data_IF_784056701280
#
_entry.id   IF_784056701280
#
_cell.length_a   1.000
_cell.length_b   1.000
_cell.length_c   1.000
_cell.angle_alpha   90.00
_cell.angle_beta   90.00
_cell.angle_gamma   90.00
#
_symmetry.space_group_name_H-M   'P 1'
#
loop_
_entity.id
_entity.type
_entity.pdbx_description
1 polymer ?
#
# COMPACT_ATOMS: atom_id res chain seq x y z
N UNK A 1 -2.26 -12.33 -13.77
CA UNK A 1 -2.88 -11.58 -12.89
C UNK A 1 -1.90 -10.45 -12.64
N UNK A 2 -2.24 -9.03 -12.92
CA UNK A 2 -1.41 -8.15 -12.80
C UNK A 2 -2.00 -7.00 -12.16
N UNK A 3 -1.62 -6.46 -11.01
CA UNK A 3 -1.57 -5.46 -10.20
C UNK A 3 -2.00 -4.33 -10.77
N UNK A 4 -2.86 -3.65 -10.33
CA UNK A 4 -3.48 -2.40 -10.66
C UNK A 4 -3.15 -1.24 -9.58
N UNK A 5 -2.59 0.09 -9.87
CA UNK A 5 -2.32 0.89 -9.30
C UNK A 5 -3.78 1.82 -8.84
N UNK A 6 -3.61 1.65 -7.39
CA UNK A 6 -4.94 2.39 -6.80
C UNK A 6 -4.90 3.95 -6.86
N UNK A 7 -3.56 4.70 -6.54
CA UNK A 7 -3.47 6.20 -6.63
C UNK A 7 -2.48 6.32 -7.70
N UNK A 8 -2.51 6.58 -8.81
CA UNK A 8 -1.43 6.54 -9.88
C UNK A 8 -0.86 7.71 -9.61
N UNK A 9 -0.64 8.66 -8.95
CA UNK A 9 -0.02 10.13 -8.69
C UNK A 9 0.56 9.77 -7.44
N UNK A 10 0.43 8.57 -6.72
CA UNK A 10 1.56 8.72 -5.53
C UNK A 10 2.20 7.67 -5.55
N UNK A 11 3.86 7.77 -5.32
CA UNK A 11 4.62 6.92 -5.18
C UNK A 11 5.80 7.29 -4.23
N UNK A 12 6.51 5.82 -4.04
CA UNK A 12 7.70 6.20 -2.89
C UNK A 12 8.40 7.16 -3.08
N UNK A 13 9.32 7.60 -1.99
CA UNK A 13 10.19 8.92 -2.36
C UNK A 13 11.28 7.83 -2.39
N UNK A 14 12.56 8.68 -2.92
CA UNK A 14 13.85 8.07 -3.25
C UNK A 14 14.47 8.61 -1.68
N UNK A 15 14.32 8.99 -0.84
CA UNK A 15 15.34 9.69 0.25
C UNK A 15 14.92 8.34 1.42
N UNK A 16 13.96 8.00 1.85
CA UNK A 16 13.58 7.06 2.82
C UNK A 16 12.29 6.58 3.12
N UNK A 17 12.30 4.85 3.60
CA UNK A 17 10.74 4.76 3.67
C UNK A 17 10.20 4.91 4.51
N UNK A 18 9.33 6.02 4.88
CA UNK A 18 8.99 6.03 6.43
C UNK A 18 6.95 5.95 6.35
N UNK A 19 7.23 4.50 6.28
CA UNK A 19 5.94 3.86 6.67
C UNK A 19 5.69 3.29 7.50
N UNK A 20 4.50 3.93 8.21
CA UNK A 20 3.89 3.05 9.29
C UNK A 20 2.48 1.97 9.30
N UNK A 21 2.00 1.34 9.79
CA UNK A 21 1.30 0.18 9.63
C UNK A 21 0.65 0.00 11.25
N UNK A 22 -0.62 0.62 11.31
CA UNK A 22 -1.39 0.08 12.85
C UNK A 22 -2.68 -0.86 12.36
N UNK A 23 -2.75 -2.18 13.28
CA UNK A 23 -4.12 -2.49 12.95
C UNK A 23 -4.91 -2.84 14.54
N UNK A 24 -6.04 -2.43 14.04
CA UNK A 24 -7.08 -2.57 14.82
C UNK A 24 -7.61 -3.94 15.20
N UNK A 25 -7.54 -5.13 15.48
CA UNK A 25 -8.64 -6.47 15.31
C UNK A 25 -10.13 -6.22 15.77
N UNK A 26 -10.52 -5.58 16.64
CA UNK A 26 -12.04 -5.36 17.21
C UNK A 26 -12.75 -4.91 15.69
N UNK A 27 -12.23 -3.43 15.08
CA UNK A 27 -12.82 -3.17 14.41
C UNK A 27 -12.42 -3.77 12.41
N UNK A 28 -11.65 -4.15 12.69
CA UNK A 28 -11.03 -5.00 11.85
C UNK A 28 -10.64 -3.83 10.52
N UNK A 29 -9.78 -2.58 11.23
CA UNK A 29 -9.57 -1.75 10.51
C UNK A 29 -7.91 -1.50 10.44
N UNK A 30 -7.20 -1.40 9.49
CA UNK A 30 -6.02 -1.29 9.75
C UNK A 30 -5.38 0.35 9.24
N UNK A 31 -4.56 1.23 9.59
CA UNK A 31 -4.13 2.62 9.09
C UNK A 31 -2.75 1.97 8.87
N UNK A 32 -2.81 2.40 7.12
CA UNK A 32 -1.25 2.75 7.26
C UNK A 32 -0.92 4.56 6.75
N UNK A 33 0.13 5.14 7.30
CA UNK A 33 0.93 6.05 6.86
C UNK A 33 2.19 5.89 6.42
N UNK A 34 2.37 6.66 5.30
CA UNK A 34 3.60 6.79 4.18
C UNK A 34 3.82 8.51 3.45
N UNK A 35 4.99 8.56 3.68
CA UNK A 35 5.70 9.57 3.28
C UNK A 35 5.98 9.30 1.59
N UNK A 36 5.35 10.13 0.75
CA UNK A 36 5.30 9.60 -0.63
C UNK A 36 5.53 11.42 -1.47
N UNK A 37 5.35 10.50 -2.66
CA UNK A 37 5.80 11.74 -3.88
C UNK A 37 4.68 12.39 -4.36
N UNK A 38 3.69 13.31 -4.07
CA UNK A 38 2.77 13.32 -4.61
C UNK A 38 2.97 14.25 -6.37
N UNK A 39 2.82 13.28 -7.72
CA UNK A 39 3.19 14.33 -8.94
C UNK A 39 2.35 15.21 -9.36
N UNK A 40 1.21 15.51 -8.60
CA UNK A 40 0.05 16.35 -8.72
C UNK A 40 0.46 17.81 -8.53
N UNK A 41 1.27 18.07 -7.24
CA UNK A 41 1.84 18.94 -6.87
C UNK A 41 3.54 19.04 -6.70
N UNK A 42 4.17 17.92 -7.14
CA UNK A 42 5.14 17.82 -7.37
C UNK A 42 6.01 17.90 -5.81
N UNK A 43 5.92 17.74 -5.10
CA UNK A 43 5.89 17.94 -3.47
C UNK A 43 6.10 15.83 -2.61
N UNK A 44 7.08 16.08 -1.92
CA UNK A 44 6.68 14.95 -0.81
C UNK A 44 6.03 15.52 0.05
N UNK A 45 4.78 14.34 0.97
CA UNK A 45 3.58 14.71 1.56
C UNK A 45 3.41 13.63 2.08
N UNK A 46 2.59 13.55 3.52
CA UNK A 46 2.29 12.35 4.18
C UNK A 46 0.40 11.66 4.00
N UNK A 47 0.87 10.96 3.69
CA UNK A 47 -0.69 10.07 3.14
C UNK A 47 -1.03 9.07 4.30
N UNK A 48 -2.48 8.96 4.33
CA UNK A 48 -2.85 7.91 5.58
C UNK A 48 -4.03 6.76 4.33
N UNK A 49 -3.73 6.05 4.92
CA UNK A 49 -4.58 4.76 4.03
C UNK A 49 -5.42 4.04 4.72
N UNK A 50 -6.56 4.02 5.19
CA UNK A 50 -7.56 3.31 6.52
C UNK A 50 -7.93 2.23 5.25
N UNK A 51 -7.80 1.15 5.50
CA UNK A 51 -8.04 -0.64 5.22
C UNK A 51 -9.54 -0.67 5.81
N UNK A 52 -10.60 -1.09 5.37
CA UNK A 52 -11.74 -1.11 6.09
C UNK A 52 -12.19 -3.26 5.37
N UNK A 53 -12.65 -3.82 6.49
CA UNK A 53 -13.04 -5.04 6.74
C UNK A 53 -11.90 -5.98 6.73
N UNK A 54 -10.51 -5.67 6.93
CA UNK A 54 -9.16 -6.19 6.87
C UNK A 54 -9.41 -7.62 7.58
N UNK A 55 -8.85 -8.53 6.51
CA UNK A 55 -9.33 -10.17 7.21
C UNK A 55 -7.68 -10.72 7.58
N UNK A 56 -6.60 -10.30 6.43
CA UNK A 56 -5.26 -10.54 6.71
C UNK A 56 -4.38 -9.54 5.98
N UNK A 57 -2.98 -9.35 7.30
CA UNK A 57 -2.02 -8.48 6.71
C UNK A 57 -0.75 -9.58 7.15
N UNK A 58 -0.64 -9.68 6.19
CA UNK A 58 1.09 -10.08 5.89
C UNK A 58 2.32 -9.89 5.26
N UNK A 59 3.57 -9.85 5.62
CA UNK A 59 4.83 -9.23 4.79
C UNK A 59 5.39 -10.61 4.09
N UNK A 60 5.97 -10.32 3.06
CA UNK A 60 6.96 -10.88 1.72
C UNK A 60 7.68 -10.33 1.53
N UNK A 61 9.03 -10.97 1.95
CA UNK A 61 10.67 -10.49 1.41
C UNK A 61 10.45 -9.96 0.09
N UNK A 62 11.30 -8.98 -0.57
CA UNK A 62 10.97 -8.73 -1.68
C UNK A 62 12.07 -9.22 -2.70
N UNK A 63 11.57 -10.51 -3.37
CA UNK A 63 11.99 -11.08 -4.36
C UNK A 63 11.24 -11.52 -5.80
N UNK A 64 12.12 -12.13 -6.71
CA UNK A 64 11.31 -12.33 -7.78
C UNK A 64 10.11 -13.29 -7.81
N UNK A 65 10.81 -14.22 -6.54
CA UNK A 65 9.68 -15.39 -6.44
C UNK A 65 8.39 -14.94 -5.88
N UNK A 66 8.49 -13.71 -4.79
CA UNK A 66 7.46 -12.93 -3.99
C UNK A 66 6.44 -12.18 -4.86
N UNK A 67 7.69 -11.28 -5.93
CA UNK A 67 6.54 -10.41 -6.85
C UNK A 67 5.87 -11.53 -7.83
N UNK A 68 6.54 -12.41 -8.05
CA UNK A 68 5.41 -13.15 -9.66
C UNK A 68 4.26 -13.55 -8.53
N UNK A 69 4.29 -14.07 -7.80
CA UNK A 69 3.52 -14.61 -6.83
C UNK A 69 2.54 -13.77 -6.35
N UNK A 70 2.69 -12.38 -6.32
CA UNK A 70 1.90 -11.28 -6.01
C UNK A 70 1.14 -10.18 -7.27
N UNK A 71 1.54 -11.15 -8.02
CA UNK A 71 0.88 -10.21 -9.69
C UNK A 71 1.83 -9.08 -9.96
N UNK A 72 2.71 -9.11 -9.63
CA UNK A 72 3.87 -7.84 -9.59
C UNK A 72 4.77 -7.82 -10.84
N UNK A 73 4.33 -6.64 -12.03
CA UNK A 73 5.28 -7.39 -13.34
C UNK A 73 6.80 -7.06 -12.91
N UNK A 74 6.96 -6.19 -11.95
CA UNK A 74 8.51 -6.20 -11.59
C UNK A 74 8.70 -5.72 -10.38
N UNK A 75 9.49 -6.15 -9.41
CA UNK A 75 10.24 -5.83 -7.94
C UNK A 75 10.15 -4.27 -7.96
N UNK A 76 10.49 -3.22 -8.60
CA UNK A 76 9.90 -1.85 -8.47
C UNK A 76 8.23 -1.43 -8.92
N UNK A 77 7.86 -1.58 -7.89
CA UNK A 77 6.49 -0.60 -7.80
C UNK A 77 6.22 0.31 -8.52
N UNK A 78 6.29 0.89 -9.21
CA UNK A 78 6.57 2.14 -10.00
C UNK A 78 5.23 3.63 -8.66
N UNK A 79 3.91 2.55 -8.15
CA UNK A 79 3.28 3.56 -7.21
C UNK A 79 3.07 2.98 -6.20
N UNK A 80 2.73 3.69 -5.26
CA UNK A 80 2.75 3.24 -3.94
C UNK A 80 1.88 2.26 -3.25
N UNK A 81 0.59 2.00 -3.77
CA UNK A 81 -0.29 0.91 -3.22
C UNK A 81 -0.93 0.51 -4.17
N UNK A 82 -0.88 -0.30 -5.16
CA UNK A 82 -1.87 -1.44 -5.85
C UNK A 82 -3.18 -2.65 -5.44
N UNK A 83 -3.81 -2.98 -5.99
CA UNK A 83 -4.59 -4.26 -5.57
C UNK A 83 -5.26 -4.97 -6.98
N UNK A 84 -5.19 -6.13 -6.26
CA UNK A 84 -5.70 -7.13 -7.61
C UNK A 84 -6.88 -7.88 -6.92
N UNK A 85 -8.54 -7.25 -7.67
CA UNK A 85 -9.56 -8.06 -7.12
C UNK A 85 -9.13 -9.69 -7.06
N UNK A 86 -10.05 -9.97 -5.55
CA UNK A 86 -10.18 -11.29 -5.24
C UNK A 86 -11.67 -11.83 -5.89
N UNK A 87 -12.22 -12.91 -5.38
CA UNK A 87 -13.71 -13.23 -5.49
C UNK A 87 -14.32 -12.90 -4.23
N UNK A 88 -15.64 -12.50 -4.59
CA UNK A 88 -16.47 -11.71 -3.66
C UNK A 88 -16.24 -10.12 -3.11
N UNK A 89 -16.28 -9.32 -4.25
CA UNK A 89 -15.64 -7.92 -4.04
C UNK A 89 -14.82 -7.54 -3.52
N UNK A 90 -13.79 -8.52 -2.82
CA UNK A 90 -12.55 -8.30 -1.74
C UNK A 90 -11.41 -8.18 -2.98
N UNK A 91 -10.68 -7.22 -1.97
CA UNK A 91 -9.26 -6.88 -2.98
C UNK A 91 -7.83 -7.37 -1.77
N UNK A 92 -6.80 -7.44 -2.88
CA UNK A 92 -5.80 -7.66 -2.06
C UNK A 92 -4.91 -6.17 -2.26
N UNK A 93 -4.37 -5.49 -1.76
CA UNK A 93 -3.75 -4.68 -2.00
C UNK A 93 -2.13 -5.02 -1.11
N UNK A 94 -1.05 -4.33 -2.26
CA UNK A 94 0.10 -4.12 -2.14
C UNK A 94 0.52 -3.24 -1.94
N UNK A 95 1.55 -2.92 -1.11
CA UNK A 95 3.00 -1.76 -1.36
C UNK A 95 4.18 -2.01 -0.83
N UNK A 96 4.97 -1.10 -0.90
CA UNK A 96 6.59 -1.61 -0.73
C UNK A 96 6.54 -0.74 1.10
N UNK A 97 7.23 -1.80 1.79
CA UNK A 97 7.75 -1.30 2.80
C UNK A 97 9.56 -1.82 3.50
N UNK A 98 10.28 -1.02 3.36
CA UNK A 98 11.76 -1.56 3.36
C UNK A 98 12.23 -2.73 2.66
N UNK A 99 12.39 -3.75 2.94
CA UNK A 99 12.47 -4.98 2.60
C UNK A 99 11.50 -5.96 1.82
N UNK A 100 10.26 -5.48 2.16
CA UNK A 100 9.46 -6.00 2.24
C UNK A 100 8.24 -5.28 1.48
N UNK A 101 7.32 -6.67 1.10
CA UNK A 101 6.07 -6.30 0.55
C UNK A 101 4.60 -6.41 1.91
N UNK A 102 4.27 -5.79 1.47
CA UNK A 102 2.88 -5.14 2.44
C UNK A 102 2.06 -5.67 1.80
N UNK A 103 1.15 -6.50 2.19
CA UNK A 103 0.01 -7.67 1.73
C UNK A 103 -1.15 -7.56 2.71
N UNK A 104 -2.36 -6.80 2.69
CA UNK A 104 -3.28 -6.69 2.92
C UNK A 104 -4.51 -7.28 2.19
N UNK A 105 -5.17 -8.14 2.29
CA UNK A 105 -6.77 -8.67 2.53
C UNK A 105 -7.78 -7.70 2.74
N UNK A 106 -8.71 -6.93 2.15
CA UNK A 106 -9.43 -6.10 2.67
C UNK A 106 -10.69 -5.70 1.58
N UNK A 107 -11.66 -5.16 2.05
CA UNK A 107 -12.77 -5.01 1.28
C UNK A 107 -12.47 -3.53 0.37
N UNK A 108 -12.09 -2.59 1.41
CA UNK A 108 -11.90 -1.15 0.74
C UNK A 108 -10.85 -0.56 1.38
N UNK A 109 -10.03 0.49 0.74
CA UNK A 109 -9.36 1.96 1.06
C UNK A 109 -9.59 2.81 0.83
N UNK A 110 -9.43 3.64 1.64
CA UNK A 110 -9.52 5.16 1.69
C UNK A 110 -8.26 5.71 1.64
N UNK A 111 -8.61 7.13 0.73
CA UNK A 111 -6.94 8.06 1.13
C UNK A 111 -7.70 9.21 2.54
N UNK A 112 -6.46 9.14 3.26
CA UNK A 112 -6.77 10.35 3.90
C UNK A 112 -5.64 11.25 3.40
N UNK A 113 -5.61 12.49 3.28
CA UNK A 113 -4.76 13.60 2.70
C UNK A 113 -4.59 15.02 3.85
N UNK A 114 -3.86 15.60 3.94
CA UNK A 114 -3.68 16.47 5.26
C UNK A 114 -2.71 15.59 6.42
N UNK A 115 -2.20 14.88 6.63
CA UNK A 115 -1.26 14.42 7.91
C UNK A 115 -0.19 15.21 8.16
N UNK A 116 -0.50 16.44 8.21
CA UNK A 116 0.40 16.94 8.96
C UNK A 116 1.29 16.79 10.79
N UNK A 117 2.36 16.15 10.40
CA UNK A 117 3.10 15.40 11.61
C UNK A 117 3.72 16.86 12.23
N UNK A 118 3.84 17.77 13.06
CA UNK A 118 4.61 18.90 14.04
C UNK A 118 5.62 18.32 14.37
#
# INVERSE_FOLDING_TARGET
>A
MILEPVFKYLSNTLISDNTGLEYNPNSKKALCIAWLKDHKVNENKSFGFLFSDVEIISQKVKNKMNANLLGCTDMGMLHFLYYLNLEDERKRYVFHSEENFIVINAKSVELIEGLDFM
#
